data_IF_219767718564
#
_entry.id   IF_219767718564
#
_cell.length_a   1.000
_cell.length_b   1.000
_cell.length_c   1.000
_cell.angle_alpha   90.00
_cell.angle_beta   90.00
_cell.angle_gamma   90.00
#
_symmetry.space_group_name_H-M   'P 1'
#
loop_
_entity.id
_entity.type
_entity.pdbx_description
1 polymer ?
#
# COMPACT_ATOMS: atom_id res chain seq x y z
N UNK A 1 -9.96 17.28 -5.82
CA UNK A 1 -9.86 17.47 -6.92
C UNK A 1 -9.70 16.02 -7.50
N UNK A 2 -9.71 15.32 -8.59
CA UNK A 2 -9.53 14.18 -9.24
C UNK A 2 -9.44 14.48 -10.85
N UNK A 3 -7.93 14.15 -10.97
CA UNK A 3 -6.79 13.94 -12.18
C UNK A 3 -6.60 12.84 -12.45
N UNK A 4 -6.61 12.48 -14.08
CA UNK A 4 -6.17 11.28 -14.84
C UNK A 4 -5.46 11.80 -15.78
N UNK A 5 -4.08 11.29 -16.21
CA UNK A 5 -3.50 11.57 -17.52
C UNK A 5 -3.01 10.11 -18.36
N UNK A 6 -3.26 9.73 -19.73
CA UNK A 6 -3.33 10.68 -20.37
C UNK A 6 -4.95 10.70 -20.25
N UNK A 7 -5.55 11.77 -21.07
CA UNK A 7 -7.31 12.04 -21.04
C UNK A 7 -7.62 12.00 -22.49
N UNK A 8 -8.83 12.46 -22.66
CA UNK A 8 -9.71 12.98 -23.52
C UNK A 8 -10.17 14.03 -24.15
N UNK A 9 -10.54 14.79 -24.80
CA UNK A 9 -11.10 15.45 -25.05
C UNK A 9 -12.51 14.86 -25.52
N UNK A 10 -13.88 15.86 -24.92
CA UNK A 10 -15.25 14.87 -26.08
C UNK A 10 -15.47 15.37 -26.77
N UNK A 11 -14.50 16.26 -27.26
CA UNK A 11 -14.67 16.58 -29.07
C UNK A 11 -14.29 15.43 -30.16
N UNK A 12 -13.16 14.85 -29.28
CA UNK A 12 -12.44 13.21 -29.82
C UNK A 12 -13.20 12.80 -29.75
N UNK A 13 -13.85 12.23 -29.01
CA UNK A 13 -14.77 10.41 -28.20
C UNK A 13 -14.48 9.96 -29.29
N UNK A 14 -15.22 10.24 -30.68
CA UNK A 14 -15.06 8.93 -31.67
C UNK A 14 -13.80 8.47 -31.92
N UNK A 15 -12.54 9.60 -32.17
CA UNK A 15 -11.34 9.03 -32.05
C UNK A 15 -10.52 8.05 -31.50
N UNK A 16 -10.92 8.59 -29.80
CA UNK A 16 -10.23 7.91 -28.97
C UNK A 16 -10.85 6.58 -29.07
N UNK A 17 -12.35 5.93 -29.24
CA UNK A 17 -13.16 4.62 -29.08
C UNK A 17 -12.13 3.71 -30.00
N UNK A 18 -11.98 4.54 -30.93
CA UNK A 18 -11.26 3.51 -32.31
C UNK A 18 -10.06 3.24 -32.13
N UNK A 19 -9.20 4.32 -30.93
CA UNK A 19 -7.86 3.70 -30.85
C UNK A 19 -7.81 3.05 -29.99
N UNK A 20 -8.69 3.22 -28.76
CA UNK A 20 -8.63 1.77 -27.44
C UNK A 20 -9.13 0.76 -27.74
N UNK A 21 -9.90 0.78 -29.22
CA UNK A 21 -10.54 -0.74 -29.34
C UNK A 21 -9.19 -1.23 -30.26
N UNK A 22 -8.45 -0.53 -30.94
CA UNK A 22 -7.20 -0.90 -31.61
C UNK A 22 -5.89 -1.01 -31.00
N UNK A 23 -6.41 -0.47 -29.78
CA UNK A 23 -4.42 -0.42 -28.58
C UNK A 23 -5.53 -0.04 -27.49
N UNK A 24 -5.63 -1.42 -26.90
CA UNK A 24 -6.24 -1.25 -25.16
C UNK A 24 -5.02 -0.99 -24.44
N UNK A 25 -3.58 -0.30 -24.88
CA UNK A 25 -2.61 0.39 -23.75
C UNK A 25 -2.77 0.89 -24.08
N UNK A 26 -3.52 2.00 -24.72
CA UNK A 26 -3.94 3.75 -24.56
C UNK A 26 -3.95 4.35 -23.02
N UNK A 27 -4.85 3.15 -22.96
CA UNK A 27 -6.03 3.54 -21.27
C UNK A 27 -6.43 4.76 -20.82
N UNK A 28 -6.94 5.52 -22.12
CA UNK A 28 -7.43 7.23 -22.35
C UNK A 28 -8.59 7.13 -21.78
N UNK A 29 -9.86 6.28 -21.94
CA UNK A 29 -10.80 6.02 -21.03
C UNK A 29 -10.92 5.78 -19.85
N UNK A 30 -9.61 4.96 -19.32
CA UNK A 30 -9.64 4.63 -17.70
C UNK A 30 -9.21 6.08 -16.79
N UNK A 31 -10.58 5.73 -15.73
CA UNK A 31 -10.08 6.94 -14.94
C UNK A 31 -9.22 6.28 -13.34
N UNK A 32 -8.00 6.71 -13.78
CA UNK A 32 -6.71 6.12 -13.24
C UNK A 32 -6.60 6.26 -11.64
N UNK A 33 -7.30 7.06 -11.51
CA UNK A 33 -7.94 7.66 -9.64
C UNK A 33 -8.77 6.03 -9.28
N UNK A 34 -9.67 5.84 -9.70
CA UNK A 34 -10.61 4.99 -9.12
C UNK A 34 -10.49 3.64 -9.95
N UNK A 35 -10.08 3.80 -11.03
CA UNK A 35 -10.43 1.94 -11.90
C UNK A 35 -8.93 1.60 -12.18
N UNK A 36 -8.06 2.00 -11.52
CA UNK A 36 -6.45 1.74 -11.45
C UNK A 36 -5.88 1.62 -10.01
N UNK A 37 -4.81 0.24 -10.04
CA UNK A 37 -4.60 -0.80 -9.19
C UNK A 37 -2.87 -0.33 -9.25
N UNK A 38 -2.54 0.38 -8.07
CA UNK A 38 -1.33 0.64 -7.93
C UNK A 38 -0.85 -0.06 -6.74
N UNK A 39 0.78 -0.30 -6.49
CA UNK A 39 1.50 -0.63 -5.27
C UNK A 39 1.60 1.05 -4.49
N UNK A 40 0.53 0.81 -3.02
CA UNK A 40 0.91 2.00 -2.64
C UNK A 40 2.69 2.58 -1.92
N UNK A 41 2.85 1.70 -1.67
CA UNK A 41 4.44 2.23 -0.96
C UNK A 41 4.27 2.02 0.47
N UNK A 42 5.47 3.45 0.74
CA UNK A 42 5.01 3.82 2.20
C UNK A 42 3.45 5.25 2.55
N UNK A 43 2.76 5.11 1.23
CA UNK A 43 2.02 5.64 1.96
C UNK A 43 0.91 4.39 2.73
N UNK A 44 0.92 3.17 2.11
CA UNK A 44 0.18 1.74 3.62
C UNK A 44 0.70 2.29 4.45
N UNK A 45 2.02 2.76 4.92
CA UNK A 45 2.56 3.19 6.59
C UNK A 45 1.67 3.55 7.14
N UNK A 46 0.50 4.91 7.19
CA UNK A 46 -0.37 5.06 7.85
C UNK A 46 -0.97 3.71 8.23
N UNK A 47 -1.70 2.75 7.29
CA UNK A 47 -2.37 1.82 7.86
C UNK A 47 -1.80 0.98 8.50
N UNK A 48 -0.50 0.67 8.41
CA UNK A 48 0.11 -0.17 9.48
C UNK A 48 0.87 0.78 10.87
N UNK A 49 0.50 1.96 10.86
CA UNK A 49 0.45 2.25 11.89
C UNK A 49 -0.44 2.78 13.03
N UNK A 50 -1.53 2.84 12.23
CA UNK A 50 -2.67 2.81 12.90
C UNK A 50 -3.51 1.66 13.86
N UNK A 51 -2.94 0.57 12.78
CA UNK A 51 -3.51 -1.11 13.00
C UNK A 51 -2.04 -1.25 14.48
N UNK A 52 -1.05 -1.16 14.35
CA UNK A 52 -0.22 -1.06 15.87
C UNK A 52 -0.22 -0.32 16.74
N UNK A 53 -1.22 1.00 16.45
CA UNK A 53 -1.44 1.32 17.78
C UNK A 53 -2.96 0.82 18.40
N UNK A 54 -3.77 0.61 17.45
CA UNK A 54 -4.80 0.24 17.98
C UNK A 54 -5.07 -1.28 18.89
N UNK A 55 -3.57 -1.96 18.42
CA UNK A 55 -3.65 -3.56 19.04
C UNK A 55 -2.81 -3.33 20.58
N UNK A 56 -1.86 -2.64 19.97
CA UNK A 56 -1.52 -1.93 21.58
C UNK A 56 0.28 -2.47 21.33
N UNK A 57 0.74 -2.91 20.14
CA UNK A 57 1.99 -3.52 19.89
C UNK A 57 3.16 -2.28 20.15
N UNK A 58 3.03 -1.20 19.51
CA UNK A 58 3.85 -0.38 19.80
C UNK A 58 3.16 1.31 19.88
N UNK A 59 3.79 2.12 20.82
CA UNK A 59 3.40 3.79 20.86
C UNK A 59 4.38 4.62 20.10
N UNK A 60 4.10 5.91 20.18
CA UNK A 60 5.12 6.42 19.21
C UNK A 60 6.48 7.03 19.90
N UNK A 61 6.58 6.47 20.61
CA UNK A 61 7.72 6.60 21.45
C UNK A 61 8.89 5.03 21.57
N UNK A 62 8.23 4.23 21.51
CA UNK A 62 8.53 2.66 21.13
C UNK A 62 9.72 2.63 20.28
N UNK A 63 11.17 2.33 20.59
CA UNK A 63 12.19 2.89 20.28
C UNK A 63 12.84 1.26 19.07
N UNK A 64 12.90 1.44 17.75
CA UNK A 64 13.35 0.47 17.14
C UNK A 64 14.79 0.84 16.60
N UNK A 65 15.49 -0.18 16.55
CA UNK A 65 16.81 -0.48 15.79
C UNK A 65 16.01 0.01 13.98
N UNK A 66 17.40 0.95 13.15
CA UNK A 66 16.66 1.45 11.96
C UNK A 66 18.28 1.20 11.12
N UNK A 67 18.86 0.47 10.70
CA UNK A 67 19.60 0.10 10.22
C UNK A 67 19.43 0.24 8.31
N UNK A 68 20.36 -0.01 7.68
CA UNK A 68 20.04 0.59 5.85
C UNK A 68 19.47 -0.81 5.67
N UNK A 69 19.61 -1.88 6.49
CA UNK A 69 19.36 -3.34 5.59
C UNK A 69 19.36 -4.52 6.75
N UNK A 70 18.50 -5.07 6.94
CA UNK A 70 18.07 -5.82 8.66
C UNK A 70 17.57 -6.94 7.81
N UNK A 71 17.71 -8.24 8.13
CA UNK A 71 17.38 -9.35 7.40
C UNK A 71 16.12 -9.78 8.21
N UNK A 72 15.04 -10.22 8.06
CA UNK A 72 13.59 -10.59 8.33
C UNK A 72 13.05 -11.58 7.90
N UNK A 73 12.69 -12.58 8.48
CA UNK A 73 11.98 -13.78 7.89
C UNK A 73 13.05 -14.90 7.02
N UNK A 74 14.24 -14.17 6.90
CA UNK A 74 15.58 -14.86 6.01
C UNK A 74 15.36 -14.32 5.00
N UNK A 75 15.05 -13.29 4.95
CA UNK A 75 15.90 -12.44 3.81
C UNK A 75 15.69 -11.14 3.70
N UNK A 76 16.08 -10.09 3.24
CA UNK A 76 16.73 -8.62 3.30
C UNK A 76 15.22 -7.71 3.66
N UNK A 77 15.16 -6.78 4.17
CA UNK A 77 14.06 -5.82 4.15
C UNK A 77 15.45 -4.55 4.05
N UNK A 78 15.25 -3.17 2.87
CA UNK A 78 16.34 -2.19 3.10
C UNK A 78 15.48 -1.08 3.06
N UNK A 79 15.74 -0.08 3.35
CA UNK A 79 15.68 1.48 3.87
C UNK A 79 16.34 1.91 2.26
N UNK A 80 15.26 2.80 1.93
CA UNK A 80 15.90 4.13 0.59
C UNK A 80 17.49 3.99 0.74
N UNK A 81 17.92 3.92 -0.48
CA UNK A 81 19.06 4.25 -0.55
C UNK A 81 19.90 3.40 0.19
N UNK A 82 19.51 2.40 1.11
CA UNK A 82 20.31 1.63 2.28
C UNK A 82 20.70 2.85 3.46
N UNK A 83 19.80 3.30 3.74
CA UNK A 83 20.21 4.70 4.97
C UNK A 83 20.24 3.88 5.88
N UNK A 84 21.11 4.30 6.93
CA UNK A 84 21.57 3.88 8.07
C UNK A 84 20.73 4.78 9.13
N UNK A 85 19.83 4.91 10.09
CA UNK A 85 19.07 5.60 10.65
C UNK A 85 19.21 5.33 11.85
N UNK A 86 20.04 4.66 12.49
CA UNK A 86 20.11 4.32 13.81
C UNK A 86 19.05 3.68 14.86
N UNK A 87 19.07 4.00 16.01
CA UNK A 87 17.78 3.68 16.97
C UNK A 87 17.07 5.29 16.95
N UNK A 88 15.90 4.66 16.44
CA UNK A 88 14.64 5.45 16.41
C UNK A 88 13.59 5.22 17.31
N UNK A 89 12.50 6.12 17.61
CA UNK A 89 11.17 6.04 17.92
C UNK A 89 10.41 6.04 16.54
N UNK A 90 9.07 5.24 17.11
CA UNK A 90 8.43 4.96 16.26
C UNK A 90 7.60 6.48 15.74
N UNK A 91 7.30 7.17 16.37
CA UNK A 91 7.64 9.01 15.26
C UNK A 91 8.20 9.04 14.99
N UNK A 92 9.83 8.92 14.89
CA UNK A 92 10.89 8.90 13.79
C UNK A 92 10.55 8.49 12.72
N UNK A 93 10.61 6.96 12.93
CA UNK A 93 10.74 5.96 12.21
C UNK A 93 9.70 6.28 10.90
N UNK A 94 8.37 6.84 11.68
CA UNK A 94 7.31 7.52 10.46
C UNK A 94 7.47 8.64 9.55
N UNK A 95 8.12 9.51 10.49
CA UNK A 95 8.88 10.89 10.03
C UNK A 95 9.68 10.38 8.64
N UNK A 96 11.10 9.33 9.02
CA UNK A 96 11.77 9.08 8.30
C UNK A 96 11.70 8.04 6.79
N UNK A 97 10.22 7.38 6.75
CA UNK A 97 9.36 6.19 6.01
C UNK A 97 10.49 5.08 6.15
N UNK A 98 11.05 4.94 7.17
CA UNK A 98 11.72 3.71 7.55
C UNK A 98 11.61 2.46 7.22
N UNK A 99 12.03 1.70 6.24
CA UNK A 99 11.40 0.24 5.97
C UNK A 99 11.78 -0.67 6.70
N UNK A 100 12.73 -0.63 7.49
CA UNK A 100 13.42 -1.87 8.34
C UNK A 100 12.53 -1.35 9.51
N UNK A 101 12.12 -0.30 10.17
CA UNK A 101 10.96 -0.17 11.30
C UNK A 101 9.88 -0.87 11.19
N UNK A 102 9.26 -0.31 10.00
CA UNK A 102 8.29 -0.90 9.41
C UNK A 102 7.58 -2.13 9.09
N UNK A 103 8.77 -2.61 8.68
CA UNK A 103 9.23 -4.10 8.36
C UNK A 103 8.57 -5.12 10.31
N UNK A 104 9.81 -4.36 10.92
CA UNK A 104 9.78 -5.02 12.65
C UNK A 104 8.31 -5.10 12.93
N UNK A 105 7.79 -3.81 12.55
CA UNK A 105 6.29 -3.41 13.29
C UNK A 105 5.06 -4.28 12.66
N UNK A 106 5.49 -4.53 11.72
CA UNK A 106 4.27 -5.21 10.37
C UNK A 106 4.79 -6.79 10.89
N UNK A 107 5.88 -7.64 11.21
CA UNK A 107 6.03 -9.21 11.94
C UNK A 107 5.54 -8.72 13.28
N UNK A 108 5.45 -7.89 14.66
CA UNK A 108 4.93 -7.50 15.16
C UNK A 108 3.84 -7.73 15.58
N UNK A 109 2.68 -6.91 14.27
CA UNK A 109 1.61 -6.83 14.24
C UNK A 109 1.39 -8.55 13.69
N UNK A 110 1.86 -9.15 12.96
CA UNK A 110 1.10 -10.20 12.39
C UNK A 110 0.37 -10.01 11.13
N UNK A 111 0.15 -10.79 10.25
CA UNK A 111 -0.38 -11.13 9.02
C UNK A 111 -1.83 -11.05 9.40
N UNK A 112 -2.65 -11.15 9.95
CA UNK A 112 -3.83 -11.47 10.37
C UNK A 112 -4.22 -10.21 10.67
N UNK A 113 -4.20 -9.45 11.54
CA UNK A 113 -3.99 -8.32 12.71
C UNK A 113 -3.70 -7.08 11.20
N UNK A 114 -2.94 -7.20 10.34
CA UNK A 114 -2.08 -6.34 9.31
C UNK A 114 -3.24 -6.39 8.75
N UNK A 115 -3.84 -7.53 7.92
CA UNK A 115 -4.69 -7.34 6.74
C UNK A 115 -6.42 -7.22 7.49
N UNK A 116 -6.92 -7.56 8.71
CA UNK A 116 -7.92 -7.15 9.21
C UNK A 116 -8.12 -5.25 9.95
N UNK A 117 -6.71 -4.68 9.98
CA UNK A 117 -6.36 -3.76 9.84
C UNK A 117 -6.84 -3.00 8.31
N UNK A 118 -6.25 -3.42 7.06
CA UNK A 118 -6.45 -3.07 6.05
C UNK A 118 -7.59 -3.11 5.55
N UNK A 119 -8.69 -4.07 5.72
CA UNK A 119 -9.72 -4.35 5.81
C UNK A 119 -10.44 -3.06 6.46
N UNK A 120 -10.64 -2.35 7.64
CA UNK A 120 -10.93 -1.26 8.40
C UNK A 120 -10.88 -0.29 7.85
N UNK A 121 -9.74 -0.18 7.17
CA UNK A 121 -9.58 0.98 5.64
C UNK A 121 -10.39 1.06 4.50
N UNK A 122 -11.14 -0.20 4.37
CA UNK A 122 -11.59 -0.87 3.18
C UNK A 122 -11.05 -1.13 2.23
N UNK A 123 -10.21 -1.81 2.56
CA UNK A 123 -9.18 -3.09 1.53
C UNK A 123 -10.22 -3.89 1.58
N UNK A 124 -10.05 -5.07 0.16
CA UNK A 124 -10.75 -6.05 -0.27
C UNK A 124 -12.46 -5.78 -0.35
N UNK A 125 -13.30 -4.32 0.06
CA UNK A 125 -14.14 -3.95 -0.02
C UNK A 125 -14.12 -2.81 -1.54
N UNK A 126 -15.74 -3.29 -1.68
CA UNK A 126 -15.91 -2.00 -2.52
C UNK A 126 -16.43 -0.89 -1.97
N UNK A 127 -15.81 0.59 -2.91
CA UNK A 127 -15.84 1.61 -2.07
C UNK A 127 -17.10 1.95 -2.93
N UNK A 128 -18.28 2.55 -2.17
CA UNK A 128 -19.47 2.73 -2.32
C UNK A 128 -18.90 4.40 -3.52
N UNK A 129 -19.39 4.60 -4.43
CA UNK A 129 -18.73 5.96 -5.16
C UNK A 129 -19.36 6.13 -6.35
N UNK A 130 -19.93 6.94 -6.75
CA UNK A 130 -20.95 7.60 -7.94
C UNK A 130 -20.22 7.02 -9.61
N UNK A 131 -18.96 6.98 -9.57
CA UNK A 131 -18.08 6.23 -10.69
C UNK A 131 -17.50 5.25 -10.07
N UNK A 132 -17.32 4.34 -11.21
CA UNK A 132 -16.48 3.13 -11.47
C UNK A 132 -15.37 2.90 -10.27
N UNK A 133 -15.15 2.16 -9.65
CA UNK A 133 -14.09 1.90 -8.60
C UNK A 133 -13.61 0.76 -8.86
N UNK A 134 -12.36 0.45 -8.78
CA UNK A 134 -11.64 -1.14 -8.54
C UNK A 134 -11.44 -1.57 -7.09
N UNK A 135 -11.55 -2.49 -7.03
CA UNK A 135 -11.70 -2.96 -4.73
C UNK A 135 -9.94 -3.01 -4.96
N UNK A 136 -9.72 -2.32 -3.49
CA UNK A 136 -8.27 -2.21 -3.59
C UNK A 136 -7.77 -3.74 -2.25
N UNK A 137 -6.39 -4.19 -2.55
CA UNK A 137 -6.61 -5.58 -2.69
C UNK A 137 -5.38 -6.37 -1.59
N UNK A 138 -5.84 -6.81 -0.55
CA UNK A 138 -4.63 -7.50 0.15
C UNK A 138 -4.44 -8.86 -0.19
N UNK A 139 -2.92 -9.45 0.03
CA UNK A 139 -2.54 -10.36 0.07
C UNK A 139 -3.96 -11.49 1.51
N UNK A 140 -3.96 -12.79 1.19
CA UNK A 140 -4.54 -13.49 1.95
C UNK A 140 -3.41 -13.82 3.01
N UNK A 141 -3.70 -13.42 4.83
CA UNK A 141 -2.88 -13.18 5.68
C UNK A 141 -2.01 -14.96 6.24
N UNK A 142 -2.79 -16.03 5.35
CA UNK A 142 -2.87 -17.98 5.78
C UNK A 142 -1.27 -17.87 4.63
N UNK A 143 -1.22 -17.21 3.97
CA UNK A 143 -0.25 -17.72 2.65
C UNK A 143 1.55 -16.54 2.64
N UNK A 144 1.31 -15.02 3.61
CA UNK A 144 2.15 -14.64 3.66
C UNK A 144 3.23 -15.00 4.76
N UNK A 145 4.69 -15.33 4.19
CA UNK A 145 5.72 -15.93 4.94
C UNK A 145 6.06 -14.66 5.75
N UNK A 146 7.28 -14.65 7.07
CA UNK A 146 7.80 -13.30 8.15
C UNK A 146 7.97 -12.01 7.27
N UNK A 147 8.51 -12.57 6.08
CA UNK A 147 9.34 -11.79 5.44
C UNK A 147 8.51 -10.90 4.32
N UNK A 148 7.21 -11.52 3.86
CA UNK A 148 6.33 -10.55 2.92
C UNK A 148 5.58 -9.87 4.10
N UNK A 149 4.94 -10.33 5.15
CA UNK A 149 4.47 -9.58 6.37
C UNK A 149 5.37 -8.65 6.38
N UNK A 150 6.41 -8.53 6.76
CA UNK A 150 7.29 -6.70 7.00
C UNK A 150 7.13 -6.03 5.75
N UNK A 151 7.50 -6.78 4.16
CA UNK A 151 6.90 -5.74 3.24
C UNK A 151 5.88 -5.39 2.79
N UNK A 152 4.98 -5.94 3.57
CA UNK A 152 3.64 -5.55 3.24
C UNK A 152 3.26 -4.72 3.96
N UNK A 153 3.91 -4.75 5.18
CA UNK A 153 3.81 -3.52 6.27
C UNK A 153 4.23 -2.03 6.14
N UNK A 154 5.32 -2.46 5.14
CA UNK A 154 6.13 -1.20 4.38
C UNK A 154 5.21 -0.52 2.54
N UNK A 155 4.21 -1.39 2.60
CA UNK A 155 3.22 -1.00 1.14
C UNK A 155 3.90 -1.65 -0.21
N UNK A 156 4.64 -2.85 0.00
CA UNK A 156 5.07 -3.39 -1.20
C UNK A 156 3.99 -4.86 -1.87
N UNK A 157 3.48 -4.52 -2.50
CA UNK A 157 2.60 -6.41 -2.98
C UNK A 157 3.58 -7.33 -2.88
N UNK A 158 2.87 -8.64 -1.94
CA UNK A 158 3.44 -9.68 -1.40
C UNK A 158 2.29 -10.40 -1.98
N UNK A 159 3.09 -11.55 -1.69
CA UNK A 159 1.87 -13.07 -2.22
C UNK A 159 2.57 -13.94 -3.75
N UNK A 160 2.44 -15.13 -3.34
CA UNK A 160 3.04 -15.82 -5.18
C UNK A 160 1.79 -16.59 -5.41
N UNK A 161 0.47 -17.02 -4.68
CA UNK A 161 -0.25 -17.84 -5.08
C UNK A 161 -1.59 -17.39 -5.56
N UNK A 162 -3.06 -16.77 -4.75
CA UNK A 162 -3.83 -16.42 -5.05
C UNK A 162 -4.03 -14.99 -5.01
N UNK A 163 -3.69 -13.97 -4.70
CA UNK A 163 -3.57 -12.75 -4.33
C UNK A 163 -2.54 -11.79 -3.86
N UNK A 164 -2.07 -10.99 -4.93
CA UNK A 164 -1.22 -9.93 -4.13
C UNK A 164 -1.61 -8.83 -4.00
N UNK A 165 -0.84 -8.38 -2.88
CA UNK A 165 -1.72 -7.16 -2.12
C UNK A 165 -0.25 -6.92 -1.43
N UNK A 166 -0.11 -5.13 -0.72
CA UNK A 166 -1.83 -4.14 -0.89
C UNK A 166 -1.22 -3.86 -2.28
N UNK A 167 -1.73 -3.62 -2.46
CA UNK A 167 -2.66 -3.02 -4.33
C UNK A 167 -3.74 -2.02 -3.82
N UNK A 168 -3.42 -0.40 -4.15
CA UNK A 168 -4.52 0.53 -4.12
C UNK A 168 -5.12 1.06 -5.26
N UNK A 169 -6.18 1.64 -4.84
CA UNK A 169 -6.72 3.07 -5.62
C UNK A 169 -6.60 4.07 -5.27
N UNK A 170 -5.75 5.09 -6.43
CA UNK A 170 -5.86 6.34 -5.61
C UNK A 170 -6.66 6.50 -5.00
N UNK A 171 -8.15 7.02 -4.78
CA UNK A 171 -9.13 7.08 -4.15
C UNK A 171 -8.99 6.43 -2.52
N UNK A 172 -8.47 5.26 -2.84
CA UNK A 172 -8.63 4.15 -1.77
C UNK A 172 -7.60 5.27 -0.92
N UNK A 173 -6.05 5.08 -1.26
CA UNK A 173 -4.95 5.68 -0.49
C UNK A 173 -5.78 7.47 0.04
N UNK A 174 -6.50 8.16 -0.83
CA UNK A 174 -7.06 9.38 -0.15
C UNK A 174 -7.78 9.12 0.57
N UNK A 175 -8.67 8.30 0.99
CA UNK A 175 -9.95 7.60 1.82
C UNK A 175 -8.95 7.34 3.00
N UNK A 176 -8.01 6.79 2.98
CA UNK A 176 -6.97 5.78 4.60
C UNK A 176 -6.04 7.76 4.69
N UNK A 177 -6.23 8.58 3.86
CA UNK A 177 -5.64 10.17 4.74
C UNK A 177 -7.08 10.38 4.92
N UNK A 178 -7.77 9.84 4.95
CA UNK A 178 -9.12 10.55 5.43
C UNK A 178 -9.81 10.37 6.76
N UNK A 179 -9.08 9.28 7.25
CA UNK A 179 -9.92 8.07 8.52
C UNK A 179 -8.22 8.30 9.42
#
# INVERSE_FOLDING_TARGET
AMASSPTYSTADFESVIKASSNDSSSGSLINRATQSLYAPGSTFKMVTLATALENNVADENTVFDSPGTMEIGGAAVTNFDSNNYGRQTLAQATAWSSNTVFGQLGVQIGASALVKGADAFGFDSKINFDLPTAMSLMTNPKEMTTWETAWAAAGQPVGAHSQIGPYASVLQMALVGCG
#
